data_IF_425036213322
#
_entry.id   IF_425036213322
#
_cell.length_a   1.000
_cell.length_b   1.000
_cell.length_c   1.000
_cell.angle_alpha   90.00
_cell.angle_beta   90.00
_cell.angle_gamma   90.00
#
_symmetry.space_group_name_H-M   'P 1'
#
loop_
_entity.id
_entity.type
_entity.pdbx_description
1 polymer ?
#
# COMPACT_ATOMS: atom_id res chain seq x y z
N UNK A 1 -9.55 2.59 -9.23
CA UNK A 1 -9.80 3.39 -9.74
C UNK A 1 -9.05 5.01 -9.00
N UNK A 2 -8.93 6.32 -9.80
CA UNK A 2 -8.20 7.06 -8.83
C UNK A 2 -8.80 8.36 -8.34
N UNK A 3 -10.25 7.96 -8.27
CA UNK A 3 -11.08 8.24 -6.92
C UNK A 3 -11.47 7.67 -6.20
N UNK A 4 -11.70 8.67 -4.88
CA UNK A 4 -11.74 7.99 -3.74
C UNK A 4 -11.08 8.05 -2.33
N UNK A 5 -9.43 8.48 -2.73
CA UNK A 5 -8.73 8.61 -1.52
C UNK A 5 -8.94 9.75 -1.11
N UNK A 6 -8.12 10.13 0.28
CA UNK A 6 -7.77 10.99 0.97
C UNK A 6 -6.51 11.90 0.31
N UNK A 7 -6.41 13.28 0.48
CA UNK A 7 -5.19 13.96 0.31
C UNK A 7 -5.44 14.64 -1.09
N UNK A 8 -6.67 15.06 -1.50
CA UNK A 8 -7.51 15.97 -2.43
C UNK A 8 -7.38 17.10 -2.15
N UNK A 9 -6.11 18.09 -1.71
CA UNK A 9 -6.66 19.31 -1.38
C UNK A 9 -6.62 20.26 -2.06
N UNK A 10 -6.42 20.13 -3.81
CA UNK A 10 -6.65 20.86 -4.96
C UNK A 10 -8.14 20.51 -4.82
N UNK A 11 -8.69 19.77 -5.12
CA UNK A 11 -10.10 19.92 -5.24
C UNK A 11 -11.21 20.52 -4.11
N UNK A 12 -10.57 20.11 -3.23
CA UNK A 12 -11.10 20.30 -1.62
C UNK A 12 -10.65 22.13 -1.31
N UNK A 13 -9.31 22.98 -2.05
CA UNK A 13 -9.31 24.08 -2.25
C UNK A 13 -9.76 25.12 -3.06
N UNK A 14 -10.19 24.20 -4.22
CA UNK A 14 -11.60 24.53 -5.61
C UNK A 14 -12.63 24.72 -5.25
N UNK A 15 -13.06 23.75 -4.34
CA UNK A 15 -14.76 24.21 -3.47
C UNK A 15 -14.62 25.02 -2.65
N UNK A 16 -13.34 25.37 -1.33
CA UNK A 16 -13.58 26.00 -0.42
C UNK A 16 -13.39 27.54 -0.97
N UNK A 17 -12.61 27.76 -2.35
CA UNK A 17 -12.15 29.29 -2.74
C UNK A 17 -10.75 29.64 -2.11
N UNK A 18 -10.25 28.88 -1.34
CA UNK A 18 -8.97 28.94 -1.01
C UNK A 18 -7.52 28.48 -1.62
N UNK A 19 -7.10 28.53 -1.18
CA UNK A 19 -5.29 27.86 -1.89
C UNK A 19 -5.28 26.57 -1.20
N UNK A 20 -4.62 25.88 -2.10
CA UNK A 20 -4.69 24.04 -1.01
C UNK A 20 -3.87 24.45 -0.09
N UNK A 21 -2.48 24.86 0.63
CA UNK A 21 -1.34 25.13 1.43
C UNK A 21 -2.72 25.95 2.77
N UNK A 22 -3.61 26.60 2.25
CA UNK A 22 -4.46 26.91 3.48
C UNK A 22 -5.24 25.76 4.40
N UNK A 23 -4.91 24.54 3.75
CA UNK A 23 -5.85 23.54 3.90
C UNK A 23 -4.76 22.77 4.95
N UNK A 24 -5.08 23.07 6.76
CA UNK A 24 -4.57 21.17 6.82
C UNK A 24 -5.38 20.01 6.48
N UNK A 25 -4.17 19.07 5.73
CA UNK A 25 -4.80 17.91 5.31
C UNK A 25 -4.65 16.98 6.96
N UNK A 26 -5.87 16.17 7.13
CA UNK A 26 -5.56 15.60 7.81
C UNK A 26 -6.45 13.79 7.47
N UNK A 27 -6.72 14.37 5.87
CA UNK A 27 -7.42 13.08 5.16
C UNK A 27 -6.60 12.18 4.64
N UNK A 28 -4.91 12.41 4.69
CA UNK A 28 -3.50 11.74 4.35
C UNK A 28 -2.77 11.28 5.12
N UNK A 29 -2.47 10.03 5.31
CA UNK A 29 -1.53 9.77 5.94
C UNK A 29 0.19 10.03 5.68
N UNK A 30 0.34 11.22 5.91
CA UNK A 30 1.82 11.70 5.44
C UNK A 30 2.48 11.82 6.95
N UNK A 31 3.66 11.93 6.55
CA UNK A 31 4.95 12.38 7.87
C UNK A 31 4.74 13.90 8.26
N UNK A 32 4.37 14.47 9.21
CA UNK A 32 4.01 15.78 9.64
C UNK A 32 5.27 16.89 9.99
N UNK A 33 6.41 15.89 10.24
CA UNK A 33 7.16 16.35 10.27
C UNK A 33 8.70 16.29 9.37
N UNK A 34 7.63 16.16 8.04
CA UNK A 34 8.64 16.53 6.37
C UNK A 34 9.28 15.75 5.82
N UNK A 35 10.16 15.77 4.87
CA UNK A 35 11.38 15.04 4.01
C UNK A 35 12.75 14.72 5.52
N UNK A 36 13.18 13.67 5.31
CA UNK A 36 14.51 13.30 5.79
C UNK A 36 15.31 14.75 5.98
N UNK A 37 16.11 14.82 7.05
CA UNK A 37 17.30 15.87 7.07
C UNK A 37 17.74 15.92 6.01
N UNK A 38 18.40 16.74 5.37
CA UNK A 38 19.23 16.67 3.92
C UNK A 38 19.33 16.63 2.66
N UNK A 39 17.92 15.62 2.27
CA UNK A 39 16.81 15.41 1.29
C UNK A 39 16.96 16.41 0.47
N UNK A 40 16.63 17.38 0.69
CA UNK A 40 15.92 19.14 0.04
C UNK A 40 17.44 19.44 -0.28
N UNK A 41 18.29 19.26 -0.03
CA UNK A 41 19.73 19.58 -0.12
C UNK A 41 20.02 19.10 -1.19
N UNK A 42 20.30 17.80 -0.85
CA UNK A 42 20.92 16.84 -1.92
C UNK A 42 20.10 16.68 -3.00
N UNK A 43 18.76 16.96 -3.06
CA UNK A 43 17.63 17.08 -4.02
C UNK A 43 18.28 18.22 -5.24
N UNK A 44 18.16 19.68 -4.62
CA UNK A 44 18.64 20.81 -5.49
C UNK A 44 20.16 20.84 -5.91
N UNK A 45 21.19 20.11 -5.37
CA UNK A 45 22.84 19.87 -5.76
C UNK A 45 22.73 19.18 -6.94
N UNK A 46 21.60 18.04 -6.93
CA UNK A 46 21.44 17.05 -7.86
C UNK A 46 20.35 16.80 -9.01
N UNK A 47 19.36 18.13 -8.83
CA UNK A 47 18.63 18.44 -10.18
C UNK A 47 18.84 18.34 -11.27
N UNK A 48 20.17 18.54 -11.75
CA UNK A 48 20.74 18.80 -13.38
C UNK A 48 20.23 17.05 -14.03
N UNK A 49 20.80 15.70 -12.89
CA UNK A 49 20.28 14.42 -13.27
C UNK A 49 19.32 14.81 -14.20
N UNK A 50 18.49 14.76 -13.86
CA UNK A 50 17.36 15.01 -14.74
C UNK A 50 17.29 15.29 -16.16
N UNK A 51 18.74 15.01 -16.63
CA UNK A 51 18.57 15.14 -17.92
C UNK A 51 18.47 13.90 -19.06
N UNK A 52 18.58 12.83 -18.03
CA UNK A 52 19.17 11.13 -18.38
C UNK A 52 17.77 10.69 -17.71
N UNK A 53 17.60 9.55 -18.40
CA UNK A 53 16.47 8.34 -17.76
C UNK A 53 17.28 7.86 -16.88
N UNK A 54 16.79 7.53 -15.99
CA UNK A 54 16.91 7.00 -14.84
C UNK A 54 17.40 4.99 -15.31
N UNK A 55 18.13 4.44 -14.29
CA UNK A 55 18.78 3.11 -14.71
C UNK A 55 17.12 2.09 -14.67
N UNK A 56 17.61 1.45 -15.78
CA UNK A 56 16.57 0.82 -16.73
C UNK A 56 15.67 -0.41 -15.34
N UNK A 57 16.87 -0.86 -14.69
CA UNK A 57 16.70 -1.76 -13.26
C UNK A 57 16.27 -1.29 -11.88
N UNK A 58 16.61 -0.02 -11.88
CA UNK A 58 16.38 0.76 -10.69
C UNK A 58 17.57 0.26 -9.64
N UNK A 59 18.45 -0.01 -10.39
CA UNK A 59 19.47 -1.26 -9.53
C UNK A 59 20.08 -0.57 -8.41
N UNK A 60 20.59 0.43 -8.32
CA UNK A 60 21.43 1.19 -7.56
C UNK A 60 20.56 1.39 -6.37
N UNK A 61 19.20 1.55 -6.37
CA UNK A 61 17.80 1.69 -5.69
C UNK A 61 17.60 0.42 -4.92
N UNK A 62 17.74 -0.54 -5.71
CA UNK A 62 17.22 -2.40 -5.23
C UNK A 62 18.75 -2.83 -4.39
N UNK A 63 19.92 -2.44 -4.80
CA UNK A 63 21.46 -2.86 -4.29
C UNK A 63 21.16 -1.93 -2.86
N UNK A 64 20.91 -1.24 -2.67
CA UNK A 64 20.85 -0.42 -1.20
C UNK A 64 19.83 -0.71 -0.39
N UNK A 65 19.08 -0.75 -1.19
CA UNK A 65 17.45 -1.51 0.01
C UNK A 65 17.92 -3.07 0.53
N UNK A 66 18.51 -3.63 -0.67
CA UNK A 66 18.83 -4.93 -0.12
C UNK A 66 19.66 -5.13 0.68
N UNK A 67 21.14 -4.01 0.32
CA UNK A 67 22.05 -4.41 1.73
C UNK A 67 21.51 -3.77 3.11
N UNK A 68 20.72 -2.68 2.89
CA UNK A 68 20.49 -2.12 4.44
C UNK A 68 19.63 -3.23 5.11
N UNK A 69 18.37 -4.19 4.58
CA UNK A 69 17.84 -4.97 4.86
C UNK A 69 18.46 -6.52 5.13
N UNK A 70 19.86 -6.76 4.45
CA UNK A 70 19.85 -7.83 5.11
C UNK A 70 19.70 -9.45 3.69
N UNK A 71 18.66 -8.82 2.44
CA UNK A 71 18.17 -9.19 2.07
C UNK A 71 18.32 -10.02 0.61
N UNK A 72 18.22 -10.88 0.00
CA UNK A 72 18.69 -11.26 -1.85
C UNK A 72 18.16 -10.00 -2.40
N UNK A 73 19.12 -9.37 -3.19
CA UNK A 73 18.22 -8.07 -4.29
C UNK A 73 17.51 -9.14 -5.09
N UNK A 74 17.57 -10.17 -5.60
CA UNK A 74 16.51 -10.73 -6.36
C UNK A 74 15.42 -10.88 -5.73
N UNK A 75 15.42 -10.91 -4.69
CA UNK A 75 13.96 -10.39 -3.77
C UNK A 75 13.35 -8.93 -3.81
N UNK A 76 14.31 -8.20 -4.41
CA UNK A 76 13.63 -6.77 -4.33
C UNK A 76 13.32 -6.12 -5.68
N UNK A 77 12.12 -5.40 -5.97
CA UNK A 77 11.47 -4.91 -6.95
C UNK A 77 11.36 -3.46 -6.57
N UNK A 78 12.35 -2.37 -7.55
CA UNK A 78 11.76 -1.18 -7.72
C UNK A 78 10.20 -0.93 -8.37
N UNK A 79 9.94 0.22 -7.88
CA UNK A 79 8.62 0.70 -8.20
C UNK A 79 7.99 2.11 -7.98
N UNK A 80 6.85 2.58 -9.08
CA UNK A 80 6.27 3.79 -8.82
C UNK A 80 5.18 4.12 -7.53
N UNK A 81 5.71 3.64 -6.66
CA UNK A 81 4.65 3.42 -5.33
C UNK A 81 4.13 2.50 -5.19
N UNK A 82 3.80 2.19 -3.88
CA UNK A 82 2.54 0.63 -3.43
C UNK A 82 2.05 -0.01 -4.73
N UNK A 83 0.96 0.96 -4.85
CA UNK A 83 0.03 1.24 -5.41
C UNK A 83 0.24 0.23 -6.65
N UNK A 84 1.34 0.67 -7.42
CA UNK A 84 1.72 -0.32 -8.66
C UNK A 84 1.62 -1.65 -8.63
N UNK A 85 2.30 -1.88 -7.38
CA UNK A 85 2.76 -3.52 -7.00
C UNK A 85 1.23 -4.08 -6.14
N UNK A 86 0.36 -3.72 -6.03
CA UNK A 86 -1.10 -3.56 -5.57
C UNK A 86 -2.13 -3.96 -7.00
N UNK A 87 -1.98 -3.50 -8.06
CA UNK A 87 -2.32 -3.46 -9.22
C UNK A 87 -1.91 -4.70 -10.04
N UNK A 88 -0.38 -4.97 -9.64
CA UNK A 88 0.04 -5.66 -10.91
C UNK A 88 0.28 -7.49 -10.00
N UNK A 89 0.47 -7.33 -8.19
CA UNK A 89 0.83 -8.96 -7.84
C UNK A 89 -0.75 -9.84 -8.42
N UNK A 90 -1.78 -8.98 -8.11
CA UNK A 90 -2.86 -10.89 -8.53
C UNK A 90 -2.72 -11.25 -9.44
N UNK A 91 -2.32 -10.67 -10.64
CA UNK A 91 -1.90 -11.37 -12.37
C UNK A 91 -0.59 -11.67 -12.01
N UNK A 92 0.51 -11.23 -11.95
CA UNK A 92 1.70 -11.92 -12.01
C UNK A 92 1.92 -13.26 -11.01
N UNK A 93 1.03 -13.69 -9.96
CA UNK A 93 1.26 -14.68 -9.35
C UNK A 93 -0.25 -15.84 -9.82
N UNK A 94 -0.93 -14.95 -10.62
CA UNK A 94 -1.96 -15.76 -11.25
C UNK A 94 -3.25 -16.44 -10.34
N UNK A 95 -3.88 -15.68 -9.18
CA UNK A 95 -4.89 -15.35 -8.36
C UNK A 95 -6.03 -15.31 -9.46
N UNK A 96 -6.90 -16.58 -8.91
CA UNK A 96 -8.20 -16.86 -8.89
C UNK A 96 -9.38 -16.31 -8.26
N UNK A 97 -8.93 -16.55 -7.18
CA UNK A 97 -9.99 -16.07 -5.96
C UNK A 97 -9.65 -15.72 -5.10
N UNK A 98 -9.45 -14.37 -4.74
CA UNK A 98 -9.20 -13.58 -3.57
C UNK A 98 -10.10 -13.69 -1.91
N UNK A 99 -9.63 -13.43 -1.03
CA UNK A 99 -10.06 -12.77 0.25
C UNK A 99 -9.23 -11.80 0.69
N UNK A 100 -10.39 -10.71 0.71
CA UNK A 100 -10.08 -9.63 1.85
C UNK A 100 -10.59 -9.43 2.98
N UNK A 101 -9.57 -8.95 3.59
CA UNK A 101 -10.22 -8.79 5.38
C UNK A 101 -10.10 -6.86 5.38
N UNK A 102 -11.67 -6.73 5.50
CA UNK A 102 -12.30 -5.62 5.43
C UNK A 102 -12.37 -4.71 6.64
N UNK A 103 -13.02 -3.38 6.94
CA UNK A 103 -12.68 -2.35 5.95
C UNK A 103 -11.03 -2.15 5.50
N UNK A 104 -10.93 -1.99 4.17
CA UNK A 104 -9.59 -2.22 4.21
C UNK A 104 -9.27 -0.96 3.44
N UNK A 105 -7.84 -0.93 2.43
CA UNK A 105 -7.65 0.26 1.36
C UNK A 105 -8.62 -0.31 -0.10
N UNK A 106 -8.92 -0.02 -0.50
CA UNK A 106 -9.64 -0.13 -1.57
C UNK A 106 -9.13 -0.63 -2.88
N UNK A 107 -8.15 -0.16 -2.99
CA UNK A 107 -6.89 -0.60 -4.12
C UNK A 107 -6.79 -2.31 -4.30
N UNK A 108 -7.28 -3.08 -3.32
CA UNK A 108 -7.36 -4.56 -3.44
C UNK A 108 -8.68 -5.05 -4.21
N UNK A 109 -9.64 -4.46 -3.99
CA UNK A 109 -10.57 -5.08 -4.66
C UNK A 109 -10.60 -4.49 -6.11
N UNK A 110 -9.94 -3.32 -6.50
CA UNK A 110 -9.94 -2.49 -7.87
C UNK A 110 -8.83 -3.29 -8.60
N UNK A 111 -7.77 -3.88 -7.81
CA UNK A 111 -6.73 -4.45 -8.67
C UNK A 111 -7.25 -5.96 -9.13
N UNK A 112 -8.60 -6.62 -7.82
CA UNK A 112 -9.19 -7.76 -8.40
C UNK A 112 -10.09 -7.68 -9.89
N UNK A 113 -10.99 -6.64 -9.74
CA UNK A 113 -11.57 -5.84 -10.53
C UNK A 113 -11.37 -5.53 -12.13
N UNK A 114 -9.81 -5.33 -11.77
CA UNK A 114 -9.09 -4.82 -13.27
C UNK A 114 -9.12 -6.28 -14.05
N UNK A 115 -8.81 -7.14 -13.86
CA UNK A 115 -8.11 -8.62 -13.81
C UNK A 115 -9.28 -9.81 -14.22
N UNK A 116 -10.54 -9.22 -14.11
CA UNK A 116 -11.36 -9.83 -13.69
C UNK A 116 -11.79 -11.17 -12.58
N UNK A 117 -10.76 -10.88 -11.25
CA UNK A 117 -10.67 -11.87 -10.24
C UNK A 117 -11.60 -11.66 -9.57
N UNK A 118 -12.64 -13.48 -9.36
CA UNK A 118 -13.54 -13.26 -8.11
C UNK A 118 -13.03 -13.09 -6.48
N UNK A 119 -13.68 -12.03 -5.42
CA UNK A 119 -12.89 -11.76 -4.32
C UNK A 119 -14.25 -11.74 -3.91
N UNK A 120 -14.18 -12.03 -2.22
CA UNK A 120 -14.92 -11.97 -1.35
C UNK A 120 -14.43 -11.32 -0.10
N UNK A 121 -15.24 -10.37 0.83
CA UNK A 121 -14.87 -10.15 1.64
C UNK A 121 -15.06 -10.67 3.44
N UNK A 122 -13.69 -10.59 3.38
CA UNK A 122 -14.45 -10.65 5.51
C UNK A 122 -14.64 -9.43 6.06
N UNK A 123 -15.44 -9.48 6.80
CA UNK A 123 -15.66 -8.29 7.10
C UNK A 123 -15.50 -8.06 8.40
N UNK A 124 -14.53 -7.30 9.34
CA UNK A 124 -14.05 -7.33 10.74
C UNK A 124 -15.15 -6.46 11.39
N UNK A 125 -16.12 -6.17 12.41
CA UNK A 125 -16.90 -6.06 12.73
C UNK A 125 -16.49 -4.77 14.06
N UNK A 126 -17.22 -3.16 13.83
CA UNK A 126 -17.42 -2.48 14.89
C UNK A 126 -17.37 -3.03 16.35
N UNK A 127 -18.36 -3.61 16.94
CA UNK A 127 -18.11 -4.28 18.31
C UNK A 127 -16.89 -4.90 18.78
N UNK A 128 -16.05 -5.44 17.79
CA UNK A 128 -14.67 -6.23 18.15
C UNK A 128 -13.37 -5.03 17.52
N UNK A 129 -13.96 -3.64 17.68
CA UNK A 129 -12.98 -3.12 17.56
C UNK A 129 -11.86 -3.28 16.00
N UNK A 130 -12.69 -3.61 14.98
CA UNK A 130 -12.45 -4.12 13.67
C UNK A 130 -11.11 -5.18 14.28
N UNK A 131 -11.14 -6.02 15.20
CA UNK A 131 -10.26 -7.12 15.83
C UNK A 131 -10.14 -8.30 14.74
N UNK A 132 -9.45 -8.59 13.45
CA UNK A 132 -10.12 -9.99 12.76
C UNK A 132 -10.04 -11.43 13.84
N UNK A 133 -11.09 -11.79 13.86
CA UNK A 133 -10.96 -13.16 13.76
C UNK A 133 -10.09 -13.76 12.88
N UNK A 134 -8.81 -14.01 13.45
CA UNK A 134 -8.01 -15.70 12.68
C UNK A 134 -8.19 -16.73 12.39
N UNK A 135 -8.90 -17.45 13.90
CA UNK A 135 -9.68 -18.73 12.99
C UNK A 135 -10.63 -18.48 12.60
N UNK A 136 -11.44 -18.02 11.86
CA UNK A 136 -12.19 -17.69 11.02
C UNK A 136 -11.58 -17.54 9.38
N UNK A 137 -10.68 -16.27 9.84
CA UNK A 137 -9.67 -16.08 8.36
C UNK A 137 -9.66 -17.56 7.69
N UNK A 138 -9.05 -18.28 8.46
CA UNK A 138 -8.55 -19.73 8.01
C UNK A 138 -9.16 -20.16 7.40
N UNK A 139 -10.16 -20.54 8.03
CA UNK A 139 -11.67 -20.75 7.44
C UNK A 139 -12.19 -20.31 6.00
N UNK A 140 -12.07 -18.93 5.96
CA UNK A 140 -12.58 -18.30 4.91
C UNK A 140 -11.51 -18.48 3.68
N UNK A 141 -10.03 -18.46 3.70
CA UNK A 141 -9.19 -18.71 3.07
C UNK A 141 -8.95 -19.85 2.39
N UNK A 142 -9.84 -21.05 2.92
CA UNK A 142 -10.19 -22.63 2.18
C UNK A 142 -10.90 -22.69 0.80
N UNK A 143 -11.58 -21.62 0.51
CA UNK A 143 -12.79 -21.27 -0.70
C UNK A 143 -11.43 -19.86 -1.51
N UNK A 144 -10.23 -19.36 -1.11
CA UNK A 144 -9.65 -18.55 -1.51
C UNK A 144 -7.64 -19.19 -2.14
N UNK A 145 -7.45 -18.32 -3.36
CA UNK A 145 -6.19 -18.96 -3.40
C UNK A 145 -4.64 -17.78 -2.83
N UNK A 146 -5.50 -16.52 -2.69
CA UNK A 146 -4.98 -15.56 -2.17
C UNK A 146 -5.53 -14.79 -1.53
N UNK A 147 -5.42 -13.87 -0.19
CA UNK A 147 -5.60 -13.18 1.01
C UNK A 147 -4.99 -11.96 0.71
N UNK A 148 -5.57 -10.62 1.20
CA UNK A 148 -5.25 -9.31 1.20
C UNK A 148 -5.63 -8.92 2.52
N UNK A 149 -4.15 -8.80 3.61
CA UNK A 149 -4.00 -8.48 5.00
C UNK A 149 -3.32 -6.98 4.55
N UNK A 150 -4.14 -5.92 5.42
CA UNK A 150 -2.96 -4.73 5.68
C UNK A 150 -2.72 -4.90 6.93
N UNK A 151 -1.66 -4.14 7.27
CA UNK A 151 -0.73 -4.56 8.55
C UNK A 151 0.07 -3.70 8.87
N UNK A 152 0.20 -2.57 9.84
CA UNK A 152 -1.12 -2.20 10.63
C UNK A 152 -2.35 -1.85 9.27
N UNK A 153 -3.61 -1.81 9.36
CA UNK A 153 -4.76 -1.65 8.59
C UNK A 153 -5.12 -0.47 8.12
N UNK A 154 -5.64 0.22 7.55
CA UNK A 154 -6.02 0.94 6.96
C UNK A 154 -7.23 0.82 6.51
N UNK A 155 -8.55 1.44 7.25
CA UNK A 155 -8.44 2.69 8.08
C UNK A 155 -7.97 2.65 9.76
N UNK A 156 -8.44 1.21 9.92
CA UNK A 156 -8.91 1.15 11.33
C UNK A 156 -7.48 0.91 12.26
N UNK A 157 -6.26 1.02 11.77
CA UNK A 157 -5.31 1.46 12.61
C UNK A 157 -4.78 0.50 13.44
N UNK A 158 -5.48 -0.98 13.11
CA UNK A 158 -5.62 -2.42 13.74
C UNK A 158 -3.88 -3.17 13.37
N UNK A 159 -3.09 -3.63 14.42
CA UNK A 159 -2.15 -3.82 14.12
C UNK A 159 -2.41 -5.82 14.56
N UNK A 160 -2.15 -7.00 13.52
CA UNK A 160 -1.96 -7.98 13.37
C UNK A 160 -0.42 -7.98 14.06
N UNK A 161 -0.49 -9.13 15.76
CA UNK A 161 1.69 -9.43 15.64
C UNK A 161 1.50 -10.03 14.57
N UNK A 162 3.06 -10.60 14.70
CA UNK A 162 3.75 -10.69 13.36
C UNK A 162 3.36 -12.59 13.73
N UNK A 163 4.02 -12.87 14.68
CA UNK A 163 3.49 -14.30 15.02
C UNK A 163 1.85 -14.66 14.74
N UNK A 164 1.46 -13.99 14.85
CA UNK A 164 -0.37 -14.52 14.75
C UNK A 164 -0.47 -14.36 13.23
N UNK A 165 0.67 -13.30 12.30
CA UNK A 165 0.09 -13.48 10.78
C UNK A 165 0.75 -14.57 10.30
N UNK A 166 2.07 -14.53 10.77
CA UNK A 166 2.47 -16.30 10.80
C UNK A 166 1.77 -17.43 10.57
N UNK A 167 1.21 -17.63 11.45
CA UNK A 167 -0.12 -18.56 11.97
C UNK A 167 -0.93 -18.55 10.67
N UNK A 168 -0.92 -18.09 9.67
CA UNK A 168 -1.91 -17.91 8.59
C UNK A 168 -0.60 -18.33 6.96
N UNK A 169 0.11 -18.68 7.66
CA UNK A 169 0.96 -19.31 6.34
C UNK A 169 1.37 -20.06 6.85
N UNK A 170 1.53 -21.42 5.68
CA UNK A 170 1.29 -22.60 5.70
C UNK A 170 3.15 -22.89 5.63
#
# INVERSE_FOLDING_TARGET
MICGHGGNIYELARRLKCQPFDIIDMSSNVNPSGPPPGLTEFLKENISAMIALPEADAGKAVFAFAHRYGIDPKCVLAGNGTTQFIYAIPKAIGTKNALIVAPTYSDYADACAMHDIAYTYYLTQASQNFVPDLTQIQKDMQAADTIFICNPNNPTGVLIPSDQLESLCR
#
